data_IF_778335373303
#
_entry.id   IF_778335373303
#
_cell.length_a   1.000
_cell.length_b   1.000
_cell.length_c   1.000
_cell.angle_alpha   90.00
_cell.angle_beta   90.00
_cell.angle_gamma   90.00
#
_symmetry.space_group_name_H-M   'P 1'
#
loop_
_entity.id
_entity.type
_entity.pdbx_description
1 polymer ?
#
# COMPACT_ATOMS: atom_id res chain seq x y z
N UNK A 1 -4.68 2.47 -8.06
CA UNK A 1 -3.37 2.26 -8.47
C UNK A 1 -1.92 2.39 -7.40
N UNK A 2 -1.15 1.53 -7.26
CA UNK A 2 0.31 1.88 -6.41
C UNK A 2 1.44 1.88 -7.32
N UNK A 3 1.50 2.91 -6.82
CA UNK A 3 2.82 3.38 -7.38
C UNK A 3 4.20 3.97 -7.15
N UNK A 4 5.17 2.91 -7.05
CA UNK A 4 6.79 3.11 -6.11
C UNK A 4 7.55 3.67 -7.17
N UNK A 5 8.39 5.04 -7.08
CA UNK A 5 8.96 5.91 -7.63
C UNK A 5 10.26 6.80 -6.50
N UNK A 6 11.70 6.56 -7.49
CA UNK A 6 12.45 7.39 -7.10
C UNK A 6 12.00 8.87 -7.07
N UNK A 7 12.07 9.41 -5.97
CA UNK A 7 11.72 11.49 -6.42
C UNK A 7 13.48 12.17 -6.10
N UNK A 8 13.32 12.82 -5.39
CA UNK A 8 14.17 13.75 -5.08
C UNK A 8 15.41 12.73 -5.06
N UNK A 9 16.80 13.41 -4.77
CA UNK A 9 17.66 12.50 -4.66
C UNK A 9 17.75 11.89 -3.27
N UNK A 10 17.86 10.72 -2.83
CA UNK A 10 17.77 10.43 -1.80
C UNK A 10 15.93 10.24 -1.24
N UNK A 11 15.42 10.19 -1.82
CA UNK A 11 13.74 10.22 -2.04
C UNK A 11 13.14 8.72 -2.45
N UNK A 12 12.08 8.46 -1.51
CA UNK A 12 11.47 7.23 -2.03
C UNK A 12 9.93 7.48 -2.12
N UNK A 13 9.35 7.57 -2.72
CA UNK A 13 8.52 7.62 -3.20
C UNK A 13 6.91 6.91 -3.37
N UNK A 14 6.31 6.17 -2.60
CA UNK A 14 4.92 5.28 -2.66
C UNK A 14 3.49 6.32 -2.80
N UNK A 15 3.61 6.22 -4.23
CA UNK A 15 1.76 6.99 -4.88
C UNK A 15 0.80 5.81 -4.32
N UNK A 16 -0.21 6.13 -4.25
CA UNK A 16 -1.60 5.53 -3.48
C UNK A 16 -2.43 6.24 -4.59
N UNK A 17 -3.32 5.64 -5.66
CA UNK A 17 -4.28 6.27 -6.25
C UNK A 17 -5.82 5.86 -5.75
N UNK A 18 -6.61 6.39 -5.45
CA UNK A 18 -7.72 5.86 -4.84
C UNK A 18 -8.33 5.20 -3.82
N UNK A 19 -9.16 5.10 -3.79
CA UNK A 19 -9.81 4.28 -2.20
C UNK A 19 -9.62 3.04 -2.09
N UNK A 20 -8.94 2.03 -3.05
CA UNK A 20 -9.14 0.58 -3.19
C UNK A 20 -7.26 0.44 -2.25
N UNK A 21 -6.63 1.33 -2.53
CA UNK A 21 -5.24 1.76 -2.05
C UNK A 21 -5.25 2.14 0.06
N UNK A 22 -6.50 2.53 0.14
CA UNK A 22 -6.66 2.41 1.51
C UNK A 22 -6.13 1.44 2.60
N UNK A 23 -6.35 0.40 1.74
CA UNK A 23 -5.63 -0.92 2.85
C UNK A 23 -4.03 -0.74 2.63
N UNK A 24 -3.53 -0.26 1.63
CA UNK A 24 -2.31 -0.35 1.80
C UNK A 24 -1.63 0.49 2.76
N UNK A 25 -2.19 1.93 2.32
CA UNK A 25 -1.95 3.10 3.65
C UNK A 25 -2.28 2.65 5.02
N UNK A 26 -3.58 2.03 5.30
CA UNK A 26 -3.68 1.97 7.06
C UNK A 26 -2.97 0.50 7.96
N UNK A 27 -2.13 0.05 6.34
CA UNK A 27 -0.93 -1.14 7.23
C UNK A 27 0.09 -0.04 6.82
N UNK A 28 0.46 0.52 5.62
CA UNK A 28 2.15 0.92 6.26
C UNK A 28 2.12 2.65 6.90
N UNK A 29 0.95 3.53 7.08
CA UNK A 29 1.26 4.54 7.65
C UNK A 29 1.35 4.69 9.40
N UNK A 30 1.32 3.28 9.62
CA UNK A 30 1.74 3.50 11.50
C UNK A 30 3.24 3.13 10.60
N UNK A 31 4.38 2.76 10.15
CA UNK A 31 5.63 2.70 10.01
C UNK A 31 6.56 4.23 10.20
N UNK A 32 7.25 4.06 11.02
CA UNK A 32 7.97 5.23 11.40
C UNK A 32 8.78 6.10 10.73
N UNK A 33 9.39 5.37 9.66
CA UNK A 33 10.44 6.00 8.53
C UNK A 33 9.87 7.00 7.47
N UNK A 34 8.53 7.03 7.77
CA UNK A 34 7.98 8.40 6.63
C UNK A 34 8.37 9.94 7.05
N UNK A 35 9.03 10.58 6.18
CA UNK A 35 10.07 11.51 6.31
C UNK A 35 8.82 12.29 6.16
N UNK A 36 7.78 12.66 5.15
CA UNK A 36 6.72 13.45 4.89
C UNK A 36 5.17 12.38 4.11
N UNK A 37 4.27 13.14 3.78
CA UNK A 37 2.58 12.29 3.20
C UNK A 37 2.06 13.89 2.59
N UNK A 38 2.13 13.54 1.41
CA UNK A 38 1.40 14.15 0.26
C UNK A 38 0.30 14.02 -0.08
N UNK A 39 -1.23 14.18 0.49
CA UNK A 39 -2.01 14.15 -0.03
C UNK A 39 -2.79 15.11 -1.11
N UNK A 40 -3.02 14.42 -2.21
CA UNK A 40 -3.93 15.22 -3.21
C UNK A 40 -5.42 14.32 -3.22
N UNK A 41 -6.26 16.18 -3.52
CA UNK A 41 -7.54 15.91 -2.92
C UNK A 41 -8.24 16.16 -4.29
N UNK A 42 -9.54 16.54 -4.77
CA UNK A 42 -10.04 16.59 -6.38
C UNK A 42 -10.52 17.81 -5.78
N UNK A 43 -9.79 18.96 -7.04
CA UNK A 43 -10.17 20.20 -7.06
C UNK A 43 -11.74 20.66 -7.03
N UNK A 44 -12.30 19.52 -7.84
CA UNK A 44 -13.62 19.96 -7.60
C UNK A 44 -14.97 19.74 -6.32
N UNK A 45 -14.61 18.42 -5.93
CA UNK A 45 -14.64 17.65 -4.59
C UNK A 45 -13.44 17.83 -3.46
N UNK A 46 -13.39 18.51 -2.72
CA UNK A 46 -12.32 18.54 -1.86
C UNK A 46 -12.27 17.78 -0.60
N UNK A 47 -13.39 16.80 -0.63
CA UNK A 47 -13.80 14.99 0.51
C UNK A 47 -13.39 14.27 -0.16
N UNK A 48 -13.01 14.29 -1.36
CA UNK A 48 -12.02 13.28 -2.13
C UNK A 48 -11.15 13.23 -2.09
N UNK A 49 -10.38 11.78 -1.69
CA UNK A 49 -8.71 11.67 -1.98
C UNK A 49 -8.18 11.77 -3.07
N UNK A 50 -7.72 11.84 -4.08
CA UNK A 50 -7.34 11.28 -5.69
C UNK A 50 -6.08 10.43 -5.35
N UNK A 51 -5.09 11.04 -4.63
CA UNK A 51 -3.90 10.31 -3.85
C UNK A 51 -3.21 10.66 -3.06
N UNK A 52 -2.64 9.93 -2.84
CA UNK A 52 -1.50 9.64 -1.13
C UNK A 52 -0.01 9.26 -2.14
N UNK A 53 0.35 10.29 -1.89
CA UNK A 53 2.22 9.77 -1.64
C UNK A 53 2.97 10.22 -0.42
N UNK A 54 3.27 8.78 -0.01
CA UNK A 54 4.06 8.66 1.20
C UNK A 54 5.35 8.34 0.52
N UNK A 55 6.22 9.56 1.53
CA UNK A 55 7.92 9.90 1.03
C UNK A 55 8.73 9.49 2.12
N UNK A 56 9.41 7.91 1.84
CA UNK A 56 10.64 7.73 3.04
C UNK A 56 11.98 7.82 2.06
N UNK A 57 13.24 7.99 3.33
CA UNK A 57 14.19 7.71 2.65
C UNK A 57 14.57 6.42 1.79
N UNK A 58 16.14 6.43 0.74
CA UNK A 58 16.10 4.99 -0.07
C UNK A 58 16.79 4.20 0.65
N UNK A 59 17.42 4.32 2.02
CA UNK A 59 17.73 3.28 2.96
C UNK A 59 16.97 2.82 3.43
N UNK A 60 15.51 3.15 3.47
CA UNK A 60 14.29 1.97 3.31
C UNK A 60 13.66 1.54 2.42
N UNK A 61 14.22 1.90 1.41
CA UNK A 61 13.49 0.76 0.23
C UNK A 61 13.39 -0.60 -0.20
N UNK A 62 14.37 -1.26 0.68
CA UNK A 62 14.47 -2.85 1.16
C UNK A 62 13.79 -2.81 1.89
N UNK A 63 12.88 -2.37 2.95
CA UNK A 63 12.05 -2.72 4.01
C UNK A 63 10.81 -2.71 3.77
N UNK A 64 10.69 -1.49 2.72
CA UNK A 64 9.17 -0.91 2.24
C UNK A 64 8.68 -2.07 0.82
N UNK A 65 9.48 -2.25 0.15
CA UNK A 65 9.39 -3.40 -0.39
C UNK A 65 9.17 -4.86 -0.58
N UNK A 66 9.81 -4.98 0.79
CA UNK A 66 9.31 -6.55 2.04
C UNK A 66 8.04 -6.24 2.28
N UNK A 67 7.74 -5.06 3.10
CA UNK A 67 6.44 -4.86 3.25
C UNK A 67 5.25 -4.95 2.67
N UNK A 68 5.42 -4.24 1.40
CA UNK A 68 4.15 -4.15 0.31
C UNK A 68 5.00 -5.78 -0.36
N UNK A 69 5.55 -6.63 -0.41
CA UNK A 69 5.24 -7.97 -1.16
C UNK A 69 4.84 -8.92 0.17
N UNK A 70 5.32 -9.29 1.41
CA UNK A 70 4.55 -10.47 2.67
C UNK A 70 2.88 -8.87 2.50
N UNK A 71 2.55 -7.97 2.66
CA UNK A 71 1.43 -7.57 2.84
C UNK A 71 0.54 -7.81 2.02
N UNK A 72 0.85 -7.65 0.98
CA UNK A 72 -0.19 -7.18 -0.27
C UNK A 72 0.45 -8.09 -2.03
N UNK A 73 1.56 -8.52 -1.69
CA UNK A 73 1.89 -9.71 -2.38
C UNK A 73 2.70 -8.35 -3.63
N UNK A 74 2.94 -7.21 -3.43
CA UNK A 74 3.19 -6.07 -4.42
C UNK A 74 4.66 -6.46 -4.46
N UNK A 75 5.31 -6.67 -6.30
CA UNK A 75 6.36 -6.96 -6.18
C UNK A 75 7.04 -6.00 -7.53
N UNK A 76 7.68 -4.65 -6.55
CA UNK A 76 8.02 -3.66 -7.54
C UNK A 76 9.92 -3.95 -8.66
N UNK A 77 9.72 -3.71 -9.54
CA UNK A 77 10.86 -3.53 -10.21
C UNK A 77 12.45 -2.56 -9.84
N UNK A 78 13.40 -3.26 -9.30
CA UNK A 78 14.39 -1.99 -9.11
C UNK A 78 14.26 -0.56 -9.33
N UNK A 79 13.87 -0.11 -10.46
CA UNK A 79 13.57 1.10 -11.56
C UNK A 79 12.64 1.83 -10.63
N UNK A 80 11.72 0.92 -9.73
CA UNK A 80 9.98 1.51 -9.58
C UNK A 80 9.35 0.94 -10.50
N UNK A 81 7.93 1.48 -10.45
CA UNK A 81 6.90 0.76 -11.13
C UNK A 81 5.71 1.07 -10.83
N UNK A 82 4.72 1.17 -11.44
CA UNK A 82 3.32 0.83 -11.26
C UNK A 82 2.76 -0.26 -11.10
N UNK A 83 2.08 -0.94 -10.20
CA UNK A 83 1.52 -1.97 -9.79
C UNK A 83 0.11 -1.69 -9.14
N UNK A 84 -1.37 -2.20 -10.11
CA UNK A 84 -2.43 -2.48 -9.69
C UNK A 84 -2.54 -3.60 -8.52
N UNK A 85 -3.21 -3.05 -7.48
CA UNK A 85 -3.22 -4.30 -6.49
C UNK A 85 -4.56 -5.04 -7.33
N UNK A 86 -4.15 -6.28 -7.62
CA UNK A 86 -4.69 -7.64 -7.99
C UNK A 86 -5.75 -7.37 -6.92
N UNK A 87 -7.00 -7.40 -6.72
CA UNK A 87 -8.02 -7.72 -5.68
C UNK A 87 -7.73 -9.15 -5.64
N UNK A 88 -6.94 -9.66 -4.84
CA UNK A 88 -6.93 -10.64 -4.49
C UNK A 88 -7.95 -11.61 -3.47
N UNK A 89 -8.57 -12.06 -4.31
CA UNK A 89 -10.07 -13.04 -3.91
C UNK A 89 -9.75 -12.63 -2.40
N UNK A 90 -10.60 -12.29 -1.79
CA UNK A 90 -11.14 -12.30 0.23
C UNK A 90 -10.86 -14.21 -0.04
N UNK A 91 -10.14 -14.14 0.90
CA UNK A 91 -9.20 -15.87 1.12
C UNK A 91 -10.50 -15.81 2.49
N UNK A 92 -11.54 -16.26 1.68
CA UNK A 92 -12.72 -16.71 2.74
C UNK A 92 -11.81 -17.49 3.68
N UNK A 93 -12.18 -17.01 5.15
CA UNK A 93 -12.06 -17.29 6.33
C UNK A 93 -12.49 -19.03 6.36
N UNK A 94 -11.50 -20.14 6.04
CA UNK A 94 -11.76 -21.30 6.85
C UNK A 94 -12.24 -21.01 7.47
N UNK A 95 -13.66 -21.73 7.76
CA UNK A 95 -14.54 -22.46 8.58
C UNK A 95 -14.02 -23.22 9.34
N UNK A 96 -13.32 -23.08 10.62
CA UNK A 96 -12.76 -24.06 11.90
C UNK A 96 -14.23 -24.77 11.52
N UNK A 97 -14.50 -25.73 11.18
CA UNK A 97 -15.53 -26.52 11.49
C UNK A 97 -15.47 -27.46 12.71
N UNK A 98 -15.85 -26.52 13.58
CA UNK A 98 -15.86 -26.76 14.89
C UNK A 98 -16.89 -28.08 14.65
N UNK A 99 -16.83 -29.56 15.02
CA UNK A 99 -17.66 -30.43 15.51
C UNK A 99 -18.77 -29.96 16.46
N UNK A 100 -19.81 -30.43 16.51
CA UNK A 100 -20.58 -30.76 17.83
C UNK A 100 -21.16 -32.56 17.09
N UNK A 101 -20.84 -33.01 17.87
CA UNK A 101 -21.43 -35.09 18.34
C UNK A 101 -22.86 -35.04 18.36
N UNK A 102 -23.75 -35.91 17.56
CA UNK A 102 -24.91 -36.00 17.35
C UNK A 102 -25.37 -37.39 16.75
N UNK A 103 -25.64 -38.69 16.73
CA UNK A 103 -26.27 -39.03 18.38
C UNK A 103 -25.77 -40.65 18.02
#
# INVERSE_FOLDING_TARGET
MASLRMGAPGELWLVLHGAAENVILTTVRRWPHWLRVEVERDPADKSQCVSVTLVTGCDQEATLREILRRSFGLIFPPEGGNRSLALSPIIKPQQRGSKPRLR
#
